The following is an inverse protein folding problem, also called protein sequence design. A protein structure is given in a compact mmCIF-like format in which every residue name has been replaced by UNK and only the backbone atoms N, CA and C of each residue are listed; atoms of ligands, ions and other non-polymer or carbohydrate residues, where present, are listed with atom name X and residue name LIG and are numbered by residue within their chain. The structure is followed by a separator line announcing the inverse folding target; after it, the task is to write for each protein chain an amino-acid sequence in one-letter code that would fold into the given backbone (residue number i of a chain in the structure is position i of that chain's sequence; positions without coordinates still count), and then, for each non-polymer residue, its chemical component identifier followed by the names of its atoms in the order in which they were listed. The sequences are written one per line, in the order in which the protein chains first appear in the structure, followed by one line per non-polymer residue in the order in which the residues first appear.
data_IF_882833448295
#
_entry.id   IF_882833448295
#
_cell.length_a   1.000
_cell.length_b   1.000
_cell.length_c   1.000
_cell.angle_alpha   90.00
_cell.angle_beta   90.00
_cell.angle_gamma   90.00
#
_symmetry.space_group_name_H-M   'P 1'
#
loop_
_entity.id
_entity.type
_entity.pdbx_description
1 polymer ?
#
# COMPACT_ATOMS: atom_id res chain seq x y z
N UNK A 1 10.75 13.18 -3.08
CA UNK A 1 9.83 12.32 -3.78
C UNK A 1 8.57 12.12 -3.16
N UNK A 2 7.41 12.64 -3.58
CA UNK A 2 6.48 12.43 -3.26
C UNK A 2 5.70 11.36 -2.58
N UNK A 3 6.11 10.39 -3.60
CA UNK A 3 5.25 9.23 -3.77
C UNK A 3 6.35 8.00 -3.59
N UNK A 4 5.94 6.72 -3.34
CA UNK A 4 6.46 5.63 -3.13
C UNK A 4 7.51 5.56 -4.58
N UNK A 5 8.65 5.05 -3.86
CA UNK A 5 10.09 4.37 -5.05
C UNK A 5 9.67 3.00 -5.53
N UNK A 6 10.40 2.53 -6.09
CA UNK A 6 10.46 1.27 -6.89
C UNK A 6 10.71 0.36 -5.58
N UNK A 7 11.16 0.18 -4.50
CA UNK A 7 11.07 -0.91 -3.73
C UNK A 7 9.84 -0.88 -2.48
N UNK A 8 9.19 0.02 -2.81
CA UNK A 8 7.41 -0.40 -2.61
C UNK A 8 6.90 -1.46 -3.56
N UNK A 9 7.10 -1.40 -4.58
CA UNK A 9 6.46 -2.03 -5.61
C UNK A 9 6.91 -3.46 -5.51
N UNK A 10 8.42 -3.74 -5.37
CA UNK A 10 8.90 -4.84 -5.22
C UNK A 10 8.73 -5.48 -3.35
N UNK A 11 8.33 -4.59 -2.93
CA UNK A 11 7.75 -4.94 -1.03
C UNK A 11 6.55 -5.53 -1.25
N UNK A 12 5.71 -5.11 -2.31
CA UNK A 12 4.37 -5.52 -2.19
C UNK A 12 3.73 -6.60 -2.81
N UNK A 13 4.79 -6.92 -4.14
CA UNK A 13 4.37 -7.91 -4.83
C UNK A 13 5.14 -9.33 -3.57
N UNK A 14 6.44 -9.12 -2.97
CA UNK A 14 6.68 -10.29 -2.02
C UNK A 14 5.90 -10.30 -1.05
N UNK A 15 5.47 -9.47 -0.66
CA UNK A 15 4.09 -9.61 0.45
C UNK A 15 2.86 -10.64 -0.25
N UNK A 16 2.56 -10.04 -1.13
CA UNK A 16 1.04 -10.44 -1.94
C UNK A 16 1.33 -11.84 -2.25
N UNK A 17 2.27 -12.22 -2.43
CA UNK A 17 3.04 -13.70 -3.04
C UNK A 17 3.28 -14.01 -1.64
N UNK A 18 3.82 -13.87 -0.50
CA UNK A 18 3.73 -14.45 0.61
C UNK A 18 2.71 -14.63 1.45
N UNK A 19 1.24 -13.77 1.26
CA UNK A 19 0.13 -13.69 2.25
C UNK A 19 -0.32 -14.90 1.24
N UNK A 20 -0.68 -14.84 -0.12
CA UNK A 20 -1.55 -15.94 -1.09
C UNK A 20 -0.67 -17.42 -0.36
N UNK A 21 0.17 -18.00 -0.31
CA UNK A 21 0.98 -18.90 0.32
C UNK A 21 0.26 -19.24 1.45
N UNK A 22 0.80 -18.21 2.26
CA UNK A 22 0.32 -18.41 3.58
C UNK A 22 -1.12 -18.92 4.06
N UNK A 23 -1.85 -18.51 2.57
CA UNK A 23 -3.37 -18.67 2.78
C UNK A 23 -3.91 -20.15 1.62
N UNK A 24 -2.66 -20.87 1.47
CA UNK A 24 -2.59 -21.62 0.56
C UNK A 24 -2.94 -21.92 -0.94
N UNK A 25 -3.00 -20.84 -1.20
CA UNK A 25 -3.59 -20.52 -3.06
C UNK A 25 -2.15 -19.72 -3.61
N UNK A 26 -2.24 -20.76 -4.72
CA UNK A 26 -0.71 -20.54 -5.46
C UNK A 26 -0.37 -19.42 -6.25
N UNK A 27 -1.48 -18.07 -6.56
CA UNK A 27 -1.92 -17.28 -7.21
C UNK A 27 -2.14 -15.89 -6.23
N UNK A 28 -1.63 -14.91 -6.02
CA UNK A 28 -1.89 -13.93 -5.33
C UNK A 28 -3.60 -13.34 -5.91
N UNK A 29 -4.54 -12.68 -5.27
CA UNK A 29 -5.83 -11.51 -5.62
C UNK A 29 -5.27 -10.32 -5.18
N UNK A 30 -6.51 -9.79 -5.80
CA UNK A 30 -6.86 -8.26 -5.85
C UNK A 30 -6.77 -8.14 -4.05
N UNK A 31 -7.30 -8.93 -3.28
CA UNK A 31 -7.35 -9.29 -1.29
C UNK A 31 -6.17 -8.86 -1.01
N UNK A 32 -5.18 -9.20 -1.81
CA UNK A 32 -4.27 -9.67 -1.10
C UNK A 32 -3.06 -8.10 -1.17
N UNK A 33 -3.81 -7.24 -2.18
CA UNK A 33 -3.16 -5.87 -2.47
C UNK A 33 -3.88 -4.88 -1.59
N UNK A 34 -5.22 -5.29 -1.55
CA UNK A 34 -5.68 -4.42 -0.46
C UNK A 34 -5.37 -4.64 0.75
N UNK A 35 -4.98 -6.13 1.39
CA UNK A 35 -4.87 -5.72 2.38
C UNK A 35 -3.34 -5.75 2.88
N UNK A 36 -2.56 -5.58 2.17
CA UNK A 36 -1.11 -5.54 2.28
C UNK A 36 -0.55 -2.99 1.55
N UNK A 37 -1.49 -3.02 0.70
CA UNK A 37 -1.40 -1.30 0.53
C UNK A 37 -1.06 -0.74 1.93
N UNK A 38 -1.81 -0.34 3.10
CA UNK A 38 -1.45 0.26 4.05
C UNK A 38 0.12 0.03 4.66
N UNK A 39 0.08 -1.61 4.75
CA UNK A 39 1.47 -1.34 5.81
C UNK A 39 2.49 -1.72 5.03
N UNK A 40 2.41 -1.65 3.94
CA UNK A 40 4.30 -1.47 2.78
C UNK A 40 4.26 0.10 2.24
N UNK A 41 3.07 0.77 2.19
CA UNK A 41 3.12 2.38 1.55
C UNK A 41 3.02 3.18 2.61
N UNK A 42 2.61 3.35 3.73
CA UNK A 42 2.11 4.38 4.93
C UNK A 42 3.41 5.05 5.58
N UNK A 43 4.80 4.21 5.24
CA UNK A 43 5.99 5.24 5.70
C UNK A 43 7.11 5.47 4.33
N UNK A 44 6.19 5.02 2.97
CA UNK A 44 7.08 4.82 1.78
C UNK A 44 6.78 6.49 0.94
N UNK A 45 5.44 7.01 1.51
CA UNK A 45 5.76 8.59 1.24
C UNK A 45 5.42 9.92 1.87
N UNK A 46 5.59 10.76 1.10
CA UNK A 46 5.36 12.01 2.03
C UNK A 46 3.92 12.87 1.47
N UNK A 47 3.05 13.94 2.33
CA UNK A 47 1.96 14.83 2.27
C UNK A 47 2.71 15.58 1.95
N UNK A 48 2.01 16.56 0.86
CA UNK A 48 2.24 18.00 0.70
C UNK A 48 2.12 18.67 1.88
N UNK A 49 2.32 19.99 2.49
CA UNK A 49 2.36 20.84 3.59
C UNK A 49 0.72 21.30 3.95
N UNK A 50 0.49 21.76 2.73
CA UNK A 50 -1.13 22.02 2.66
C UNK A 50 -1.77 20.44 3.13
N UNK A 51 -1.94 19.37 2.38
CA UNK A 51 -2.39 18.43 2.94
C UNK A 51 -2.49 17.92 4.54
N UNK A 52 -1.17 17.97 5.03
CA UNK A 52 -0.55 17.77 6.59
C UNK A 52 -2.00 18.65 7.03
N UNK A 53 -1.53 19.65 6.68
CA UNK A 53 -2.44 21.43 7.58
C UNK A 53 -4.01 21.06 7.61
N UNK A 54 -4.10 20.67 6.71
CA UNK A 54 -5.89 19.77 6.42
C UNK A 54 -6.40 18.50 6.81
N UNK A 55 -5.02 17.81 7.73
CA UNK A 55 -5.49 16.67 8.73
C UNK A 55 -5.26 15.73 7.67
N UNK A 56 -5.21 15.95 6.64
CA UNK A 56 -4.60 14.39 6.14
C UNK A 56 -3.66 13.60 6.21
N UNK A 57 -4.14 12.02 6.68
CA UNK A 57 -2.62 11.67 6.44
C UNK A 57 -2.47 10.26 5.24
N UNK A 58 -0.98 10.19 5.28
CA UNK A 58 -1.06 8.79 3.93
C UNK A 58 -1.81 7.72 4.48
N UNK A 59 -2.12 7.39 5.67
CA UNK A 59 -3.01 6.12 5.33
C UNK A 59 -4.44 6.56 5.02
N UNK A 60 -4.69 7.51 4.84
CA UNK A 60 -6.26 8.41 4.35
C UNK A 60 -6.03 7.90 2.70
N UNK A 61 -4.98 8.52 2.17
CA UNK A 61 -4.63 8.35 1.36
C UNK A 61 -4.89 6.73 0.42
N UNK A 62 -3.90 6.01 1.02
CA UNK A 62 -3.49 4.66 0.73
C UNK A 62 -5.10 3.28 0.76
N UNK A 63 -6.03 3.88 1.87
CA UNK A 63 -7.04 3.43 2.13
C UNK A 63 -8.01 4.35 1.28
N UNK A 64 -8.11 5.56 0.84
CA UNK A 64 -8.95 5.88 -0.42
C UNK A 64 -8.54 5.37 -1.95
N UNK A 65 -7.63 5.10 -1.77
CA UNK A 65 -6.73 4.29 -3.42
C UNK A 65 -6.94 2.75 -3.66
N UNK A 66 -7.16 2.06 -2.31
CA UNK A 66 -7.10 0.58 -2.45
C UNK A 66 -8.55 0.19 -2.27
N UNK A 67 -9.58 1.12 -2.23
CA UNK A 67 -10.95 1.27 -2.13
C UNK A 67 -11.25 1.54 -3.44
N UNK A 68 -10.44 1.70 -4.33
CA UNK A 68 -10.80 1.80 -5.86
C UNK A 68 -10.62 0.99 -6.81
N UNK A 69 -9.14 -0.35 -5.90
CA UNK A 69 -9.02 -1.01 -6.82
C UNK A 69 -10.56 -2.27 -6.48
#
# INVERSE_FOLDING_TARGET
AWGPGPRASQALTLCDRARALYDGRLAPSVDDIRALAEPVLQHRMALTFAARAEGTSVRDVVAKLAKGI
#
